data_IF_305379189311
#
_entry.id   IF_305379189311
#
_cell.length_a   1.000
_cell.length_b   1.000
_cell.length_c   1.000
_cell.angle_alpha   90.00
_cell.angle_beta   90.00
_cell.angle_gamma   90.00
#
_symmetry.space_group_name_H-M   'P 1'
#
loop_
_entity.id
_entity.type
_entity.pdbx_description
1 polymer ?
#
# COMPACT_ATOMS: atom_id res chain seq x y z
N UNK A 1 -13.66 -20.90 40.71
CA UNK A 1 -12.54 -22.36 39.94
C UNK A 1 -13.61 -22.64 38.81
N UNK A 2 -13.18 -22.49 37.84
CA UNK A 2 -13.18 -23.07 36.45
C UNK A 2 -12.36 -22.59 35.15
N UNK A 3 -11.30 -22.94 35.02
CA UNK A 3 -10.36 -22.83 34.23
C UNK A 3 -10.59 -23.76 32.94
N UNK A 4 -11.01 -22.93 31.81
CA UNK A 4 -11.29 -23.38 30.60
C UNK A 4 -9.78 -23.79 30.15
N UNK A 5 -9.14 -24.97 30.72
CA UNK A 5 -8.23 -25.25 29.48
C UNK A 5 -8.21 -25.23 28.43
N UNK A 6 -7.90 -23.99 27.54
CA UNK A 6 -7.79 -24.46 26.09
C UNK A 6 -6.50 -24.94 25.65
N UNK A 7 -7.37 -26.97 25.36
CA UNK A 7 -6.38 -27.31 24.66
C UNK A 7 -5.27 -26.66 23.64
N UNK A 8 -3.82 -26.29 23.99
CA UNK A 8 -2.96 -25.65 23.12
C UNK A 8 -2.53 -27.40 21.79
N UNK A 9 -3.48 -26.64 20.87
CA UNK A 9 -2.41 -27.71 19.53
C UNK A 9 -1.28 -26.83 19.49
N UNK A 10 -0.44 -27.72 19.54
CA UNK A 10 0.96 -27.06 19.10
C UNK A 10 1.23 -25.90 18.85
N UNK A 11 1.80 -25.33 19.41
CA UNK A 11 2.00 -23.71 19.71
C UNK A 11 2.49 -23.78 18.40
N UNK A 12 2.22 -23.28 16.94
CA UNK A 12 2.46 -22.60 15.47
C UNK A 12 3.72 -21.77 15.50
N UNK A 13 5.06 -22.26 15.58
CA UNK A 13 6.13 -21.10 15.34
C UNK A 13 6.81 -20.82 14.31
N UNK A 14 6.51 -19.29 13.91
CA UNK A 14 7.16 -19.00 12.89
C UNK A 14 8.38 -17.84 13.20
N UNK A 15 8.99 -18.06 14.39
CA UNK A 15 10.21 -17.34 14.11
C UNK A 15 11.26 -17.05 13.40
N UNK A 16 11.28 -18.25 12.63
CA UNK A 16 12.25 -18.66 11.18
C UNK A 16 12.07 -17.12 11.04
N UNK A 17 11.00 -16.95 10.79
CA UNK A 17 10.24 -15.63 9.74
C UNK A 17 11.59 -14.72 9.90
N UNK A 18 11.60 -14.29 10.97
CA UNK A 18 12.56 -12.89 11.36
C UNK A 18 13.80 -13.47 10.53
N UNK A 19 14.49 -14.32 10.64
CA UNK A 19 15.42 -14.64 9.59
C UNK A 19 15.29 -14.45 8.12
N UNK A 20 14.30 -15.17 7.55
CA UNK A 20 13.71 -15.40 6.39
C UNK A 20 14.08 -14.10 5.39
N UNK A 21 12.81 -13.28 6.15
CA UNK A 21 12.47 -11.72 5.71
C UNK A 21 13.57 -11.09 5.44
N UNK A 22 14.59 -10.97 6.35
CA UNK A 22 15.41 -9.54 6.19
C UNK A 22 16.71 -10.38 4.68
N UNK A 23 16.52 -11.60 4.96
CA UNK A 23 17.34 -11.71 3.47
C UNK A 23 17.19 -10.68 2.08
N UNK A 24 18.60 -10.48 1.21
CA UNK A 24 18.38 -9.90 0.41
C UNK A 24 17.37 -9.69 -0.41
N UNK A 25 17.01 -8.27 -1.09
CA UNK A 25 16.25 -7.81 -1.97
C UNK A 25 16.67 -8.39 -2.88
N UNK A 26 15.49 -9.44 -3.24
CA UNK A 26 16.18 -9.73 -5.02
C UNK A 26 15.20 -8.34 -5.68
N UNK A 27 16.15 -8.35 -6.48
CA UNK A 27 16.20 -7.07 -7.59
C UNK A 27 15.23 -7.35 -9.18
N UNK A 28 14.96 -8.58 -8.56
CA UNK A 28 14.53 -8.95 -10.58
C UNK A 28 14.33 -10.82 -10.33
N UNK A 29 13.83 -11.46 -11.64
CA UNK A 29 13.12 -10.57 -12.76
C UNK A 29 11.82 -10.04 -11.90
N UNK A 30 11.58 -8.65 -13.01
CA UNK A 30 9.92 -8.43 -12.74
C UNK A 30 9.19 -8.91 -13.93
N UNK A 31 8.12 -8.95 -13.11
CA UNK A 31 6.85 -9.38 -13.97
C UNK A 31 5.72 -8.55 -13.81
N UNK A 32 4.89 -8.25 -14.76
CA UNK A 32 3.76 -7.61 -14.44
C UNK A 32 2.70 -8.01 -14.08
N UNK A 33 2.39 -6.82 -12.90
CA UNK A 33 1.13 -7.77 -12.52
C UNK A 33 -0.23 -6.98 -12.90
N UNK A 34 -0.34 -5.80 -13.50
CA UNK A 34 -1.65 -5.57 -14.64
C UNK A 34 -0.84 -4.79 -15.70
N UNK A 35 -1.97 -4.58 -16.76
CA UNK A 35 -1.86 -3.70 -17.80
C UNK A 35 -1.54 -2.29 -17.43
N UNK A 36 -0.72 -1.23 -19.01
CA UNK A 36 0.05 -0.28 -18.76
C UNK A 36 -1.62 0.12 -18.37
N UNK A 37 -1.79 1.38 -17.64
CA UNK A 37 -2.17 2.75 -17.54
C UNK A 37 -1.88 3.80 -17.90
N UNK A 38 -2.86 4.81 -18.44
CA UNK A 38 -2.40 6.34 -18.64
C UNK A 38 -2.81 7.16 -17.42
N UNK A 39 -2.47 6.96 -16.56
CA UNK A 39 -2.20 8.12 -15.46
C UNK A 39 -1.16 9.02 -14.58
N UNK A 40 -1.26 10.24 -14.82
CA UNK A 40 0.17 10.76 -14.25
C UNK A 40 0.32 10.59 -12.64
N UNK A 41 1.60 10.05 -12.96
CA UNK A 41 2.33 10.21 -11.48
C UNK A 41 3.46 10.58 -11.44
N UNK A 42 3.33 11.10 -10.01
CA UNK A 42 4.21 12.79 -9.69
C UNK A 42 5.65 11.98 -9.44
N UNK A 43 5.77 10.71 -8.89
CA UNK A 43 6.98 10.08 -8.70
C UNK A 43 7.87 10.01 -9.85
N UNK A 44 6.93 8.95 -10.36
CA UNK A 44 7.84 8.49 -11.95
C UNK A 44 8.23 9.79 -12.59
N UNK A 45 7.51 10.94 -12.45
CA UNK A 45 7.72 12.35 -13.46
C UNK A 45 9.16 12.91 -12.62
N UNK A 46 9.21 12.67 -11.71
CA UNK A 46 10.35 13.57 -11.15
C UNK A 46 11.46 12.60 -11.23
N UNK A 47 11.54 11.02 -11.41
CA UNK A 47 12.11 10.32 -11.60
C UNK A 47 13.19 10.74 -12.97
N UNK A 48 12.16 10.74 -13.83
CA UNK A 48 12.17 11.10 -15.62
C UNK A 48 12.92 12.85 -14.99
N UNK A 49 12.92 13.84 -14.49
CA UNK A 49 13.58 14.96 -14.48
C UNK A 49 14.60 14.74 -13.81
N UNK A 50 15.18 13.92 -12.73
CA UNK A 50 16.38 13.38 -11.86
C UNK A 50 17.40 12.59 -13.26
N UNK A 51 16.70 11.86 -13.57
CA UNK A 51 17.25 11.35 -14.85
C UNK A 51 18.17 12.41 -16.17
N UNK A 52 17.23 13.16 -16.56
CA UNK A 52 17.75 14.42 -17.62
C UNK A 52 18.87 15.10 -16.94
N UNK A 53 18.65 15.76 -15.59
CA UNK A 53 19.68 16.46 -14.80
C UNK A 53 20.73 15.51 -14.94
N UNK A 54 20.68 14.25 -14.49
CA UNK A 54 21.98 13.06 -14.51
C UNK A 54 22.47 13.09 -15.99
N UNK A 55 22.26 13.60 -17.23
CA UNK A 55 22.43 12.75 -18.38
C UNK A 55 22.47 14.38 -19.42
N UNK A 56 23.36 15.21 -18.48
CA UNK A 56 23.79 16.60 -19.36
C UNK A 56 23.70 16.69 -21.01
N UNK A 57 24.68 15.37 -21.68
CA UNK A 57 25.33 15.29 -22.76
C UNK A 57 23.94 14.99 -23.98
N UNK A 58 22.71 14.20 -23.33
CA UNK A 58 22.06 13.96 -24.17
C UNK A 58 20.90 15.24 -24.10
N UNK A 59 21.05 16.18 -23.06
CA UNK A 59 19.87 17.48 -23.15
C UNK A 59 21.21 17.97 -24.30
N UNK A 60 22.23 18.34 -24.50
CA UNK A 60 23.41 18.62 -25.42
C UNK A 60 22.66 18.30 -26.72
N UNK A 61 22.66 17.11 -26.82
CA UNK A 61 22.20 16.48 -28.21
C UNK A 61 20.97 16.95 -28.63
N UNK A 62 19.98 16.91 -27.79
CA UNK A 62 18.99 17.61 -27.92
C UNK A 62 18.78 18.78 -28.59
N UNK A 63 19.52 19.75 -27.60
CA UNK A 63 19.74 20.97 -27.92
C UNK A 63 20.35 21.62 -29.78
N UNK A 64 21.09 20.36 -30.10
CA UNK A 64 22.20 20.77 -31.16
C UNK A 64 20.82 19.88 -32.45
N UNK A 65 20.22 19.41 -31.98
CA UNK A 65 18.83 18.72 -32.83
C UNK A 65 18.12 19.52 -32.98
N UNK A 66 17.79 20.66 -31.92
CA UNK A 66 16.78 21.64 -31.83
C UNK A 66 17.91 22.87 -32.34
N UNK A 67 19.04 22.68 -33.73
CA UNK A 67 19.47 24.32 -33.65
C UNK A 67 20.12 25.16 -32.45
N UNK A 68 20.63 24.69 -31.55
CA UNK A 68 21.27 24.99 -30.53
C UNK A 68 20.23 26.37 -29.82
N UNK A 69 19.43 26.13 -30.23
CA UNK A 69 18.27 27.16 -29.75
C UNK A 69 17.62 26.54 -28.33
N UNK A 70 17.35 27.89 -27.83
CA UNK A 70 16.92 27.52 -25.87
C UNK A 70 15.73 26.63 -26.69
N UNK A 71 15.69 25.88 -25.33
CA UNK A 71 14.79 24.48 -25.54
C UNK A 71 13.69 24.72 -24.49
N UNK A 72 12.65 24.60 -24.63
CA UNK A 72 11.29 24.39 -23.86
C UNK A 72 11.04 22.64 -24.00
N UNK A 73 10.35 21.80 -22.73
CA UNK A 73 9.89 21.13 -22.59
C UNK A 73 8.66 21.04 -22.07
N UNK A 74 7.60 19.85 -22.21
CA UNK A 74 6.69 19.29 -21.76
C UNK A 74 6.58 17.61 -21.82
N UNK A 75 5.91 17.09 -20.54
CA UNK A 75 5.41 15.83 -20.69
C UNK A 75 4.44 15.43 -21.20
N UNK A 76 4.32 15.21 -23.09
CA UNK A 76 2.99 14.45 -23.50
C UNK A 76 2.15 13.66 -23.16
N UNK A 77 3.09 12.01 -22.23
CA UNK A 77 2.09 11.49 -21.86
C UNK A 77 3.08 10.54 -20.86
N UNK A 78 2.59 9.93 -20.32
CA UNK A 78 3.22 8.53 -18.87
C UNK A 78 2.19 7.36 -19.12
N UNK A 79 2.55 6.47 -18.96
CA UNK A 79 1.88 4.99 -18.66
C UNK A 79 2.71 4.21 -17.99
N UNK A 80 2.01 3.69 -17.13
CA UNK A 80 3.01 3.08 -16.15
C UNK A 80 1.85 1.77 -15.90
N UNK A 81 2.66 0.31 -15.31
CA UNK A 81 1.64 -0.40 -14.58
C UNK A 81 2.99 -1.04 -13.51
N UNK A 82 2.07 -1.21 -12.43
CA UNK A 82 2.84 -2.51 -11.10
C UNK A 82 3.30 -3.87 -11.62
N UNK A 83 4.46 -3.64 -11.19
CA UNK A 83 5.38 -4.82 -11.50
C UNK A 83 5.90 -5.51 -10.07
N UNK A 84 6.01 -6.91 -10.22
CA UNK A 84 6.43 -7.53 -8.75
C UNK A 84 7.60 -8.38 -9.35
N UNK A 85 8.20 -8.70 -8.01
CA UNK A 85 9.17 -9.99 -8.17
C UNK A 85 9.10 -10.60 -7.18
N UNK A 86 8.82 -12.39 -7.46
CA UNK A 86 8.47 -13.37 -7.24
C UNK A 86 9.09 -13.53 -6.20
N UNK A 87 8.83 -14.77 -4.82
CA UNK A 87 9.86 -15.19 -3.86
C UNK A 87 9.91 -16.81 -4.73
N UNK A 88 11.15 -17.27 -4.65
CA UNK A 88 11.84 -18.09 -5.12
C UNK A 88 11.80 -19.36 -4.19
N UNK A 89 12.03 -19.11 -3.26
CA UNK A 89 12.59 -20.04 -2.18
C UNK A 89 11.05 -20.94 -1.34
N UNK A 90 10.91 -22.04 -2.24
CA UNK A 90 9.85 -22.78 -1.87
C UNK A 90 9.46 -22.95 -0.47
N UNK A 91 10.37 -23.25 0.37
CA UNK A 91 10.13 -23.44 1.84
C UNK A 91 9.27 -22.44 2.49
N UNK A 92 10.52 -21.19 2.13
CA UNK A 92 9.91 -19.41 2.87
C UNK A 92 8.96 -19.40 2.41
N UNK A 93 7.73 -19.40 0.99
CA UNK A 93 6.82 -19.25 0.61
C UNK A 93 5.51 -19.96 1.38
N UNK A 94 5.98 -21.33 1.76
CA UNK A 94 5.00 -22.13 2.56
C UNK A 94 5.17 -21.72 3.77
N UNK A 95 6.12 -21.50 4.27
CA UNK A 95 6.04 -20.99 5.85
C UNK A 95 5.25 -19.72 5.82
N UNK A 96 5.62 -18.37 4.89
CA UNK A 96 4.93 -17.61 5.19
C UNK A 96 3.45 -16.88 4.83
N UNK A 97 2.79 -18.19 3.64
CA UNK A 97 1.41 -18.35 3.21
C UNK A 97 1.26 -19.07 4.72
N UNK A 98 1.42 -19.73 5.38
CA UNK A 98 0.88 -20.49 6.44
C UNK A 98 0.44 -19.28 7.57
N UNK A 99 1.62 -18.64 7.69
CA UNK A 99 1.72 -17.53 8.96
C UNK A 99 0.73 -16.56 8.60
N UNK A 100 0.73 -15.79 7.50
CA UNK A 100 -0.17 -14.97 6.74
C UNK A 100 -1.81 -15.76 7.35
N UNK A 101 -2.03 -16.75 6.70
CA UNK A 101 -3.54 -17.29 6.90
C UNK A 101 -3.77 -17.63 8.15
N UNK A 102 -2.62 -17.48 9.36
CA UNK A 102 -3.15 -18.04 10.37
C UNK A 102 -3.57 -17.00 11.81
N UNK A 103 -2.56 -15.76 11.04
CA UNK A 103 -2.65 -14.61 11.62
C UNK A 103 -3.94 -14.08 11.22
N UNK A 104 -4.89 -13.50 9.63
CA UNK A 104 -5.52 -13.37 8.81
C UNK A 104 -6.98 -14.39 10.07
N UNK A 105 -7.15 -15.52 9.91
CA UNK A 105 -7.89 -16.58 10.96
C UNK A 105 -7.75 -15.07 12.18
N UNK A 106 -7.06 -15.26 12.82
CA UNK A 106 -6.93 -14.40 14.00
C UNK A 106 -7.26 -13.14 14.55
N UNK A 107 -6.98 -12.28 13.16
CA UNK A 107 -7.56 -11.02 13.39
C UNK A 107 -9.34 -11.14 12.99
N UNK A 108 -9.80 -11.67 12.25
CA UNK A 108 -10.83 -12.09 11.84
C UNK A 108 -12.00 -12.48 12.71
N UNK A 109 -11.07 -13.14 13.64
CA UNK A 109 -11.99 -14.11 14.43
C UNK A 109 -12.27 -12.74 15.83
N UNK A 110 -10.57 -11.99 16.45
CA UNK A 110 -10.81 -11.27 17.34
C UNK A 110 -11.74 -10.16 16.99
N UNK A 111 -11.94 -9.38 15.75
CA UNK A 111 -12.27 -8.57 15.30
C UNK A 111 -14.24 -8.97 15.12
N UNK A 112 -14.28 -10.36 15.04
CA UNK A 112 -15.75 -10.89 14.61
C UNK A 112 -16.43 -10.32 13.30
N UNK A 113 -15.34 -10.30 11.84
CA UNK A 113 -15.51 -9.83 10.97
C UNK A 113 -15.64 -11.08 9.63
N UNK A 114 -16.42 -11.17 8.39
CA UNK A 114 -16.27 -12.13 7.72
C UNK A 114 -14.84 -12.11 7.26
N UNK A 115 -14.40 -12.97 6.32
CA UNK A 115 -13.47 -13.42 5.57
C UNK A 115 -13.33 -12.33 4.27
N UNK A 116 -13.01 -11.71 4.13
CA UNK A 116 -12.65 -11.01 2.60
C UNK A 116 -12.37 -11.46 1.23
N UNK A 117 -11.23 -12.37 2.10
CA UNK A 117 -10.24 -13.62 0.90
C UNK A 117 -10.58 -14.31 0.55
N UNK A 118 -10.84 -14.45 -1.39
CA UNK A 118 -10.78 -16.06 -1.62
C UNK A 118 -9.64 -16.45 -1.94
N UNK A 119 -8.36 -16.17 -2.05
CA UNK A 119 -7.36 -16.89 -1.71
C UNK A 119 -5.66 -16.07 -1.22
N UNK A 120 -5.27 -16.29 -0.06
CA UNK A 120 -4.11 -16.00 0.21
C UNK A 120 -2.76 -17.02 -0.58
N UNK A 121 -1.94 -16.39 -1.28
CA UNK A 121 -0.87 -17.19 -1.78
C UNK A 121 0.50 -16.52 -2.62
N UNK A 122 1.63 -17.08 -2.41
CA UNK A 122 2.63 -16.50 -3.36
C UNK A 122 2.03 -16.32 -4.60
N UNK A 123 2.93 -15.44 -5.36
CA UNK A 123 2.70 -15.20 -6.90
C UNK A 123 4.05 -15.95 -7.58
N UNK A 124 3.94 -16.78 -8.78
CA UNK A 124 4.77 -17.39 -9.30
C UNK A 124 5.27 -16.65 -10.48
N UNK A 125 5.81 -17.02 -11.31
CA UNK A 125 6.24 -16.50 -12.66
C UNK A 125 5.25 -16.27 -13.80
N UNK A 126 4.27 -15.95 -13.63
CA UNK A 126 2.86 -15.26 -14.39
C UNK A 126 2.32 -14.06 -14.08
N UNK A 127 1.75 -13.47 -14.80
CA UNK A 127 0.69 -12.36 -14.41
C UNK A 127 -0.63 -13.21 -13.96
N UNK A 128 -0.95 -12.76 -12.54
CA UNK A 128 -1.87 -13.28 -12.24
C UNK A 128 -3.19 -13.35 -13.15
N UNK A 129 -4.50 -13.98 -13.14
CA UNK A 129 -5.71 -13.98 -13.46
C UNK A 129 -6.58 -13.21 -12.47
N UNK A 130 -6.85 -11.49 -12.94
CA UNK A 130 -7.97 -11.14 -12.57
C UNK A 130 -9.26 -11.82 -12.37
N UNK A 131 -9.50 -12.81 -10.84
CA UNK A 131 -10.82 -13.30 -11.18
C UNK A 131 -12.08 -12.73 -10.70
N UNK A 132 -12.80 -12.69 -11.92
CA UNK A 132 -14.07 -11.39 -11.95
C UNK A 132 -15.13 -12.08 -10.77
N UNK A 133 -14.63 -12.37 -9.67
CA UNK A 133 -15.37 -12.85 -8.75
C UNK A 133 -15.46 -12.20 -7.54
N UNK A 134 -16.93 -12.90 -6.69
CA UNK A 134 -16.52 -11.27 -5.12
C UNK A 134 -15.99 -11.97 -3.98
N UNK A 135 -14.53 -11.08 -4.21
CA UNK A 135 -13.70 -11.35 -3.15
C UNK A 135 -12.20 -10.66 -3.28
N UNK A 136 -11.53 -10.72 -2.42
CA UNK A 136 -10.03 -10.25 -2.59
C UNK A 136 -9.00 -11.30 -2.64
N UNK A 137 -8.28 -11.08 -3.36
CA UNK A 137 -6.70 -12.47 -3.75
C UNK A 137 -5.80 -11.41 -2.98
N UNK A 138 -5.39 -12.35 -2.24
CA UNK A 138 -4.16 -11.62 -1.40
C UNK A 138 -2.71 -12.19 -2.06
N UNK A 139 -2.22 -11.84 -2.82
CA UNK A 139 -0.88 -11.41 -4.00
C UNK A 139 0.15 -11.64 -2.70
N UNK A 140 1.00 -12.92 -2.07
CA UNK A 140 2.55 -12.50 -1.85
C UNK A 140 3.40 -12.52 -2.82
N UNK A 141 3.92 -11.09 -2.19
CA UNK A 141 5.46 -11.11 -3.47
C UNK A 141 6.84 -10.93 -2.77
N UNK A 142 7.78 -11.15 -3.03
CA UNK A 142 9.10 -10.20 -2.61
C UNK A 142 8.98 -9.07 -2.70
N UNK A 143 9.08 -8.58 -3.81
CA UNK A 143 9.53 -7.09 -3.76
C UNK A 143 8.22 -6.39 -5.11
N UNK A 144 8.08 -4.93 -5.02
CA UNK A 144 6.94 -4.68 -5.30
C UNK A 144 7.68 -2.92 -6.61
N UNK A 145 6.92 -3.10 -7.34
CA UNK A 145 7.80 -1.57 -8.07
C UNK A 145 6.92 -1.38 -9.64
N UNK A 146 7.51 -0.61 -10.22
CA UNK A 146 6.28 0.10 -11.32
C UNK A 146 7.24 -0.09 -12.53
N UNK A 147 7.06 -0.21 -13.93
CA UNK A 147 7.38 -0.08 -15.29
C UNK A 147 6.36 0.93 -15.92
N UNK A 148 7.11 2.22 -16.15
CA UNK A 148 6.86 3.33 -16.75
C UNK A 148 7.15 3.55 -18.24
N UNK A 149 6.73 4.11 -18.95
CA UNK A 149 7.19 4.99 -20.22
C UNK A 149 6.48 6.32 -20.30
N UNK A 150 7.24 7.38 -20.31
CA UNK A 150 7.03 8.35 -20.71
C UNK A 150 7.53 9.21 -21.62
N UNK A 151 6.53 10.06 -22.93
CA UNK A 151 6.92 10.49 -23.67
C UNK A 151 7.38 12.50 -23.21
N UNK A 152 8.56 12.62 -23.61
CA UNK A 152 8.49 14.40 -23.04
C UNK A 152 8.89 14.66 -24.59
N UNK A 153 8.32 15.92 -24.92
CA UNK A 153 8.68 16.75 -26.15
C UNK A 153 9.27 17.88 -26.06
N UNK A 154 10.36 18.26 -26.30
CA UNK A 154 11.57 19.07 -26.55
C UNK A 154 10.97 19.83 -27.71
N UNK A 155 10.88 21.53 -27.50
CA UNK A 155 10.56 22.04 -28.60
C UNK A 155 11.56 23.44 -28.52
N UNK A 156 11.81 23.94 -30.01
CA UNK A 156 12.04 25.40 -30.10
C UNK A 156 11.84 26.49 -30.23
N UNK A 157 11.46 27.82 -30.38
CA UNK A 157 11.05 29.07 -30.49
C UNK A 157 10.53 29.15 -31.92
N UNK A 158 11.11 28.03 -33.08
CA UNK A 158 10.68 28.03 -34.29
C UNK A 158 9.84 26.57 -34.72
N UNK A 159 9.04 26.27 -33.53
CA UNK A 159 8.26 25.07 -33.21
C UNK A 159 8.95 23.66 -33.69
N UNK A 160 10.44 23.87 -33.76
CA UNK A 160 10.65 22.52 -34.01
C UNK A 160 10.29 21.78 -32.97
N UNK A 161 10.23 20.39 -33.02
CA UNK A 161 9.92 19.13 -31.54
C UNK A 161 10.52 18.24 -32.48
N UNK A 162 11.03 17.75 -30.73
CA UNK A 162 11.29 16.32 -30.84
C UNK A 162 10.92 15.73 -29.66
N UNK A 163 10.45 14.83 -29.90
CA UNK A 163 9.80 13.35 -28.68
C UNK A 163 11.10 12.42 -28.36
N UNK A 164 10.92 12.27 -27.01
CA UNK A 164 12.23 11.29 -26.30
C UNK A 164 11.14 10.62 -24.73
N UNK A 165 11.37 9.27 -25.39
CA UNK A 165 10.80 8.14 -24.93
C UNK A 165 11.45 7.65 -23.66
N UNK A 166 11.28 7.96 -22.59
CA UNK A 166 12.22 7.23 -21.10
C UNK A 166 11.42 6.11 -21.01
N UNK A 167 11.83 4.78 -20.82
CA UNK A 167 11.61 3.81 -20.28
C UNK A 167 12.27 3.27 -19.07
N UNK A 168 11.47 3.36 -17.92
CA UNK A 168 12.46 2.96 -16.46
C UNK A 168 11.82 1.68 -15.81
N UNK A 169 12.17 1.35 -14.86
CA UNK A 169 11.71 0.60 -13.55
C UNK A 169 12.14 0.89 -12.07
N UNK A 170 11.38 0.82 -11.36
CA UNK A 170 11.42 1.79 -9.90
C UNK A 170 10.98 0.77 -9.00
N UNK A 171 11.41 0.39 -7.84
CA UNK A 171 11.01 -0.16 -6.83
C UNK A 171 9.94 0.84 -5.67
N UNK A 172 8.58 0.50 -5.49
CA UNK A 172 7.55 1.43 -4.59
C UNK A 172 8.20 1.53 -3.00
N UNK A 173 8.91 0.42 -2.54
CA UNK A 173 9.01 0.36 -1.35
C UNK A 173 7.79 0.36 -0.45
N UNK A 174 6.50 -0.02 -0.88
CA UNK A 174 5.59 -0.42 -0.38
C UNK A 174 5.47 -1.89 0.22
N UNK A 175 5.52 -2.37 1.78
CA UNK A 175 5.32 -3.56 1.92
C UNK A 175 4.00 -4.12 1.92
N UNK A 176 2.82 -3.31 1.73
CA UNK A 176 1.46 -3.76 2.20
C UNK A 176 0.84 -2.38 0.66
N UNK A 177 -0.28 -3.44 0.38
CA UNK A 177 -1.33 -2.74 -0.83
C UNK A 177 -2.71 -2.92 -0.85
N UNK A 178 -3.75 -2.09 -0.61
CA UNK A 178 -5.13 -2.35 -1.18
C UNK A 178 -5.62 -0.84 -1.32
N UNK A 179 -6.16 -1.14 -2.86
CA UNK A 179 -6.14 0.48 -3.23
C UNK A 179 -7.86 0.69 -3.78
N UNK A 180 -8.06 1.94 -3.56
CA UNK A 180 -9.85 1.89 -3.76
C UNK A 180 -9.92 3.36 -4.67
N UNK A 181 -10.49 3.80 -5.72
CA UNK A 181 -10.62 4.29 -6.33
C UNK A 181 -11.93 5.46 -6.52
N UNK A 182 -11.59 6.70 -6.62
CA UNK A 182 -12.33 7.27 -7.00
C UNK A 182 -12.87 8.16 -8.13
N UNK A 183 -13.94 7.88 -9.08
CA UNK A 183 -14.32 8.47 -10.19
C UNK A 183 -15.25 9.32 -10.06
N UNK A 184 -14.92 10.93 -11.07
CA UNK A 184 -16.37 11.54 -11.63
C UNK A 184 -17.24 10.75 -12.62
N UNK A 185 -18.64 10.58 -12.32
CA UNK A 185 -19.21 10.50 -13.59
C UNK A 185 -19.87 11.53 -14.13
N UNK A 186 -20.34 11.42 -15.25
CA UNK A 186 -20.81 11.99 -15.77
C UNK A 186 -22.17 12.81 -15.63
N UNK A 187 -22.95 12.31 -14.79
CA UNK A 187 -23.68 13.23 -13.82
C UNK A 187 -23.26 14.14 -12.53
N UNK A 188 -22.28 14.30 -12.60
CA UNK A 188 -21.45 14.81 -11.72
C UNK A 188 -21.45 14.17 -10.13
N UNK A 189 -21.55 13.22 -10.17
CA UNK A 189 -21.83 12.23 -8.51
C UNK A 189 -20.44 11.49 -8.99
N UNK A 190 -19.54 10.82 -7.66
CA UNK A 190 -18.86 10.17 -7.58
C UNK A 190 -18.93 9.26 -7.03
N UNK A 191 -17.95 8.23 -7.78
CA UNK A 191 -18.31 6.69 -7.35
C UNK A 191 -17.06 5.83 -7.09
N UNK A 192 -16.83 5.03 -5.96
CA UNK A 192 -15.76 4.13 -5.34
C UNK A 192 -16.08 2.89 -6.16
N UNK A 193 -14.29 2.83 -6.44
CA UNK A 193 -14.31 1.31 -7.45
C UNK A 193 -12.66 0.50 -6.84
N UNK A 194 -12.79 -0.30 -6.19
CA UNK A 194 -11.85 -1.24 -5.23
C UNK A 194 -11.21 -2.32 -6.00
N UNK A 195 -9.81 -2.45 -5.54
CA UNK A 195 -9.11 -3.80 -6.30
C UNK A 195 -9.77 -4.86 -5.95
N UNK A 196 -9.69 -5.84 -6.20
CA UNK A 196 -10.17 -7.25 -6.29
C UNK A 196 -8.76 -7.85 -5.84
N UNK A 197 -7.65 -7.14 -5.36
CA UNK A 197 -6.79 -7.98 -4.88
C UNK A 197 -5.72 -7.19 -3.75
N UNK A 198 -5.13 -7.84 -2.95
CA UNK A 198 -4.28 -6.78 -2.86
C UNK A 198 -2.93 -7.87 -2.37
N UNK A 199 -1.69 -6.96 -1.93
CA UNK A 199 -0.20 -7.62 -2.32
C UNK A 199 0.37 -7.12 -1.17
N UNK A 200 0.95 -8.53 -0.63
CA UNK A 200 2.15 -8.12 0.52
C UNK A 200 3.16 -8.95 0.30
N UNK A 201 4.38 -8.07 0.56
CA UNK A 201 5.65 -7.72 0.44
C UNK A 201 6.09 -9.18 1.28
N UNK A 202 6.54 -10.45 1.26
CA UNK A 202 7.33 -10.98 2.04
C UNK A 202 8.65 -10.49 2.79
N UNK A 203 9.94 -9.56 2.04
CA UNK A 203 10.83 -8.91 2.36
C UNK A 203 10.83 -7.55 2.88
N UNK A 204 11.56 -7.01 4.08
CA UNK A 204 11.27 -5.63 4.80
C UNK A 204 12.73 -5.79 5.53
N UNK A 205 13.20 -4.61 5.33
CA UNK A 205 14.15 -4.21 5.61
C UNK A 205 14.09 -4.24 7.60
N UNK A 206 12.98 -4.12 8.18
CA UNK A 206 12.53 -4.56 9.49
C UNK A 206 11.46 -6.05 9.26
N UNK A 207 11.43 -6.75 9.36
CA UNK A 207 10.92 -8.45 9.35
C UNK A 207 9.53 -7.64 9.81
N UNK A 208 9.41 -7.03 11.43
CA UNK A 208 8.27 -6.88 11.74
C UNK A 208 7.50 -5.90 11.09
N UNK A 209 7.64 -5.80 9.68
CA UNK A 209 6.60 -4.44 8.93
C UNK A 209 6.28 -5.81 7.96
N UNK A 210 6.68 -6.65 7.01
CA UNK A 210 6.46 -7.66 6.54
C UNK A 210 5.62 -8.79 7.34
N UNK A 211 5.65 -8.87 8.59
CA UNK A 211 5.06 -10.33 9.67
C UNK A 211 3.98 -9.29 9.74
N UNK A 212 3.39 -7.68 9.96
CA UNK A 212 2.24 -7.29 10.48
C UNK A 212 1.65 -6.71 9.37
N UNK A 213 2.05 -6.76 8.04
CA UNK A 213 1.60 -6.42 6.82
C UNK A 213 0.31 -7.41 6.79
N UNK A 214 0.01 -8.66 7.01
CA UNK A 214 -1.23 -9.31 6.58
C UNK A 214 -2.33 -8.77 7.36
N UNK A 215 -2.03 -8.32 8.69
CA UNK A 215 -3.21 -7.80 9.54
C UNK A 215 -3.45 -6.27 9.52
N UNK A 216 -2.31 -5.70 9.22
CA UNK A 216 -2.93 -4.24 8.41
C UNK A 216 -3.26 -3.94 7.62
N UNK A 217 -2.80 -4.50 6.05
CA UNK A 217 -4.39 -4.90 4.66
C UNK A 217 -5.64 -5.69 5.48
N UNK A 218 -5.85 -6.61 6.03
CA UNK A 218 -7.18 -6.87 6.50
C UNK A 218 -8.13 -6.39 7.55
N UNK A 219 -7.18 -5.14 8.35
CA UNK A 219 -8.14 -3.89 8.76
C UNK A 219 -8.05 -2.96 7.88
N UNK A 220 -7.43 -2.55 7.09
CA UNK A 220 -7.74 -1.74 5.98
C UNK A 220 -9.15 -2.38 5.62
N UNK A 221 -9.25 -3.67 4.50
CA UNK A 221 -10.11 -4.14 4.24
C UNK A 221 -10.91 -3.65 4.56
N UNK A 222 -11.69 -4.46 5.71
CA UNK A 222 -12.68 -4.61 7.08
C UNK A 222 -13.35 -2.65 7.20
N UNK A 223 -12.19 -2.40 6.85
CA UNK A 223 -12.33 -0.68 7.60
C UNK A 223 -12.60 0.40 6.24
N UNK A 224 -12.08 -0.04 5.16
CA UNK A 224 -12.88 0.84 4.30
C UNK A 224 -13.94 1.86 3.72
N UNK A 225 -14.82 0.36 3.79
CA UNK A 225 -15.64 1.31 3.18
C UNK A 225 -16.50 2.13 4.36
N UNK A 226 -15.77 2.59 5.31
CA UNK A 226 -16.39 3.44 6.51
C UNK A 226 -15.64 4.40 6.16
N UNK A 227 -14.70 4.27 5.96
CA UNK A 227 -13.73 5.86 4.84
C UNK A 227 -14.15 6.31 3.97
N UNK A 228 -14.19 5.26 2.95
CA UNK A 228 -15.09 5.67 1.57
C UNK A 228 -16.63 6.42 2.25
N UNK A 229 -17.37 6.03 2.73
CA UNK A 229 -18.19 6.88 2.93
C UNK A 229 -18.57 8.17 3.85
N UNK A 230 -17.15 8.19 4.50
CA UNK A 230 -17.02 9.65 5.05
C UNK A 230 -16.31 10.35 4.23
N UNK A 231 -15.77 10.36 2.89
CA UNK A 231 -14.85 10.85 1.82
C UNK A 231 -16.46 11.32 1.30
N UNK A 232 -17.18 10.43 0.85
CA UNK A 232 -18.12 10.72 0.06
C UNK A 232 -19.02 11.52 0.80
N UNK A 233 -19.62 11.66 1.70
CA UNK A 233 -20.65 12.49 2.84
C UNK A 233 -19.45 14.04 2.59
N UNK A 234 -18.52 13.78 3.04
CA UNK A 234 -17.77 14.80 3.05
C UNK A 234 -17.57 15.92 1.70
N UNK A 235 -17.34 15.26 0.78
CA UNK A 235 -17.80 15.71 -0.94
C UNK A 235 -18.81 15.77 -1.34
N UNK A 236 -19.80 15.52 -0.65
CA UNK A 236 -21.31 15.96 -1.02
C UNK A 236 -22.40 16.78 -0.31
N UNK A 237 -21.49 16.96 0.72
CA UNK A 237 -21.53 18.52 1.90
C UNK A 237 -20.68 19.62 1.39
N UNK A 238 -19.90 19.40 0.63
CA UNK A 238 -18.72 20.59 0.32
C UNK A 238 -19.35 21.13 -0.77
N UNK A 239 -18.72 22.49 -0.97
CA UNK A 239 -19.14 23.41 -2.17
C UNK A 239 -17.52 22.39 -2.85
N UNK A 240 -17.32 21.53 -3.18
CA UNK A 240 -15.40 21.14 -3.28
C UNK A 240 -16.23 21.34 -5.19
N UNK A 241 -15.22 21.80 -6.15
CA UNK A 241 -15.64 22.05 -7.27
C UNK A 241 -14.18 21.20 -7.96
N UNK A 242 -13.19 20.80 -7.51
CA UNK A 242 -11.85 20.69 -8.04
C UNK A 242 -11.50 19.15 -7.62
N UNK A 243 -10.87 18.16 -8.43
CA UNK A 243 -10.00 17.51 -8.09
C UNK A 243 -9.04 17.25 -7.02
N UNK A 244 -8.51 18.74 -6.90
CA UNK A 244 -7.04 18.98 -5.77
C UNK A 244 -7.70 18.84 -4.80
N UNK A 245 -9.16 19.49 -4.55
CA UNK A 245 -10.09 19.79 -3.62
C UNK A 245 -10.45 18.52 -2.74
N UNK A 246 -10.69 17.64 -3.68
CA UNK A 246 -11.09 15.94 -3.58
C UNK A 246 -9.72 15.34 -2.86
N UNK A 247 -8.76 15.24 -3.44
CA UNK A 247 -7.42 14.78 -3.13
C UNK A 247 -7.17 14.95 -1.47
N UNK A 248 -7.45 16.42 -1.08
CA UNK A 248 -6.98 16.82 0.00
C UNK A 248 -8.24 16.52 1.34
N UNK A 249 -9.23 16.06 0.68
CA UNK A 249 -10.44 15.09 1.58
C UNK A 249 -9.75 13.82 1.82
N UNK A 250 -9.55 13.18 0.61
CA UNK A 250 -9.15 11.68 0.67
C UNK A 250 -8.05 12.15 1.24
N UNK A 251 -6.94 12.62 1.68
CA UNK A 251 -5.49 12.13 1.84
C UNK A 251 -5.94 12.73 3.47
N UNK A 252 -6.80 13.57 4.45
CA UNK A 252 -7.39 13.63 5.50
C UNK A 252 -7.74 12.22 5.87
N UNK A 253 -9.10 11.85 4.96
CA UNK A 253 -9.46 10.48 5.56
C UNK A 253 -8.68 9.68 5.62
N UNK A 254 -7.55 9.26 4.32
CA UNK A 254 -6.98 8.41 4.40
C UNK A 254 -5.80 8.14 5.93
N UNK A 255 -5.23 9.43 6.74
CA UNK A 255 -4.51 9.30 7.63
C UNK A 255 -5.39 8.98 8.84
N UNK A 256 -6.51 9.23 8.79
CA UNK A 256 -7.55 8.70 10.15
C UNK A 256 -7.73 7.49 9.77
N UNK A 257 -7.97 6.64 8.80
CA UNK A 257 -7.81 5.76 8.64
C UNK A 257 -6.51 4.72 9.01
N UNK A 258 -5.51 5.78 8.94
CA UNK A 258 -4.08 4.98 9.34
C UNK A 258 -3.76 4.78 10.53
N UNK A 259 -4.24 5.67 11.24
CA UNK A 259 -4.05 5.98 12.72
C UNK A 259 -4.77 5.21 13.57
N UNK A 260 -6.25 4.54 13.19
CA UNK A 260 -7.43 3.76 13.77
C UNK A 260 -7.05 2.30 12.96
N UNK A 261 -6.29 2.10 12.21
CA UNK A 261 -5.70 0.49 11.83
C UNK A 261 -4.48 0.51 12.38
N UNK A 262 -3.28 1.25 12.50
CA UNK A 262 -2.11 1.65 13.29
C UNK A 262 -2.36 1.22 14.89
N UNK A 263 -3.40 1.90 15.50
CA UNK A 263 -4.04 1.82 17.26
C UNK A 263 -4.55 0.38 16.97
N UNK A 264 -5.24 -0.47 15.51
CA UNK A 264 -5.39 -1.59 16.51
C UNK A 264 -4.43 -2.91 16.02
N UNK A 265 -3.91 -3.09 14.89
CA UNK A 265 -2.61 -3.30 14.78
C UNK A 265 -1.46 -3.56 15.99
N UNK A 266 -1.52 -2.50 16.35
CA UNK A 266 -0.61 -2.50 18.01
C UNK A 266 -1.30 -2.71 19.02
N UNK A 267 -2.93 -3.07 19.35
CA UNK A 267 -3.34 -3.05 20.39
C UNK A 267 -3.85 -4.80 20.21
N UNK A 268 -3.47 -5.32 19.07
CA UNK A 268 -4.05 -6.95 18.75
C UNK A 268 -2.58 -7.62 18.71
N UNK A 269 -1.36 -6.98 18.44
CA UNK A 269 -0.06 -7.60 18.15
C UNK A 269 -0.05 -8.83 19.10
N UNK A 270 0.02 -8.93 20.79
CA UNK A 270 0.04 -9.86 21.26
C UNK A 270 -0.42 -11.18 21.08
N UNK A 271 -2.28 -11.17 20.40
CA UNK A 271 -2.87 -12.07 19.76
C UNK A 271 -3.21 -12.32 18.96
N UNK A 272 -2.19 -11.96 17.90
CA UNK A 272 -1.55 -12.24 16.71
C UNK A 272 -0.15 -12.68 16.22
N UNK A 273 0.54 -11.83 16.43
CA UNK A 273 2.04 -11.92 15.97
C UNK A 273 2.83 -12.61 16.97
N UNK A 274 2.97 -11.89 17.97
CA UNK A 274 3.77 -12.60 19.27
C UNK A 274 2.86 -13.86 19.84
N UNK A 275 2.24 -14.57 19.80
CA UNK A 275 1.22 -15.27 19.73
C UNK A 275 2.43 -16.56 18.76
N UNK A 276 2.59 -16.55 17.75
CA UNK A 276 3.29 -17.15 16.56
C UNK A 276 4.49 -16.89 16.84
N UNK A 277 5.54 -16.37 17.52
CA UNK A 277 6.77 -15.69 16.97
C UNK A 277 6.90 -14.79 18.75
N UNK A 278 7.14 -15.83 19.70
CA UNK A 278 7.28 -15.67 20.76
C UNK A 278 9.13 -14.98 20.97
N UNK A 279 9.14 -14.12 21.73
CA UNK A 279 10.50 -13.57 22.42
C UNK A 279 10.11 -12.02 20.71
N UNK A 280 9.95 -11.86 19.68
CA UNK A 280 9.45 -10.78 18.95
C UNK A 280 10.37 -9.47 19.89
N UNK A 281 11.39 -8.94 19.24
CA UNK A 281 12.05 -7.74 19.91
C UNK A 281 11.15 -7.02 20.16
N UNK A 282 10.83 -6.17 21.26
CA UNK A 282 9.93 -4.71 21.33
C UNK A 282 10.62 -3.54 20.13
N UNK A 283 11.82 -3.74 20.09
CA UNK A 283 13.19 -2.61 19.09
C UNK A 283 12.21 -2.71 17.96
N UNK A 284 11.92 -3.66 17.10
CA UNK A 284 11.12 -3.93 15.57
C UNK A 284 10.17 -3.35 15.89
N UNK A 285 9.20 -3.48 16.57
CA UNK A 285 7.89 -2.46 16.96
C UNK A 285 8.56 -0.88 16.68
N UNK A 286 9.01 -0.71 17.69
CA UNK A 286 9.04 0.83 17.99
C UNK A 286 10.60 1.37 16.34
N UNK A 287 11.01 0.58 16.03
CA UNK A 287 11.42 0.77 14.69
C UNK A 287 10.66 1.29 13.51
N UNK A 288 9.75 0.38 13.64
CA UNK A 288 8.61 0.31 12.70
C UNK A 288 7.97 1.83 12.54
N UNK A 289 7.21 2.00 14.00
CA UNK A 289 6.40 3.20 14.13
C UNK A 289 7.38 4.36 14.06
N UNK A 290 8.58 4.36 14.56
CA UNK A 290 9.36 5.68 14.26
C UNK A 290 10.06 5.74 12.79
N UNK A 291 10.05 4.64 11.24
CA UNK A 291 9.80 4.91 10.31
C UNK A 291 8.75 5.31 9.65
N UNK A 292 7.46 4.84 10.60
CA UNK A 292 6.20 5.46 9.50
C UNK A 292 5.91 6.85 9.74
N UNK A 293 5.90 7.26 11.07
CA UNK A 293 5.62 8.47 11.46
C UNK A 293 6.69 9.69 10.82
N UNK A 294 7.46 9.38 9.22
CA UNK A 294 8.26 10.41 8.65
C UNK A 294 7.07 9.99 7.33
N UNK A 295 6.26 9.64 7.27
CA UNK A 295 5.53 9.71 5.97
C UNK A 295 4.00 10.20 6.45
N UNK A 296 3.36 11.60 5.57
CA UNK A 296 2.32 12.76 5.97
C UNK A 296 1.19 11.79 6.38
N UNK A 297 1.27 10.77 5.71
CA UNK A 297 -0.05 9.43 6.12
C UNK A 297 -0.36 8.90 7.67
N UNK A 298 1.09 8.50 8.07
CA UNK A 298 0.95 7.75 9.35
C UNK A 298 1.03 9.13 10.27
N UNK A 299 0.63 10.73 10.19
CA UNK A 299 0.64 11.92 11.07
C UNK A 299 0.40 11.78 12.40
N UNK A 300 -1.27 10.85 12.62
CA UNK A 300 -1.88 10.44 13.87
C UNK A 300 -1.56 9.62 14.01
N UNK A 301 -0.45 8.41 14.10
CA UNK A 301 -0.53 7.30 14.21
C UNK A 301 -0.10 7.27 15.97
N UNK A 302 1.06 7.91 16.37
CA UNK A 302 1.36 7.73 17.74
C UNK A 302 -0.52 8.46 18.89
N UNK A 303 -1.18 8.70 18.31
CA UNK A 303 -2.14 9.60 18.71
C UNK A 303 -3.49 8.13 18.48
N UNK A 304 -3.57 7.56 17.51
CA UNK A 304 -4.07 6.27 16.95
C UNK A 304 -3.97 5.55 18.23
N UNK A 305 -3.09 5.25 17.71
CA UNK A 305 -2.21 4.06 19.00
C UNK A 305 -3.00 4.39 20.28
N UNK A 306 -2.81 5.19 20.89
CA UNK A 306 -2.81 5.91 22.61
C UNK A 306 -4.61 5.56 22.45
N UNK A 307 -5.03 6.44 21.84
CA UNK A 307 -6.56 6.35 21.86
C UNK A 307 -7.35 4.63 21.76
N UNK A 308 -7.01 3.98 21.11
CA UNK A 308 -7.10 2.32 20.21
C UNK A 308 -6.82 1.46 22.14
N UNK A 309 -5.70 1.73 22.44
CA UNK A 309 -5.22 0.94 23.88
C UNK A 309 -6.50 1.55 24.68
N UNK A 310 -6.77 2.95 24.98
CA UNK A 310 -7.79 3.60 25.81
C UNK A 310 -9.11 3.47 26.00
N UNK A 311 -9.72 2.74 24.74
CA UNK A 311 -10.70 2.35 24.22
C UNK A 311 -11.15 0.94 24.28
N UNK A 312 -9.99 0.38 23.58
CA UNK A 312 -10.17 -0.98 23.46
C UNK A 312 -10.35 -1.03 22.30
N UNK A 313 -9.83 -2.40 21.62
CA UNK A 313 -10.27 -2.67 20.16
C UNK A 313 -11.44 -3.34 19.54
N UNK A 314 -12.80 -3.68 20.37
CA UNK A 314 -13.84 -3.93 19.82
C UNK A 314 -14.12 -2.82 20.05
N UNK A 315 -14.24 -1.44 20.79
CA UNK A 315 -14.42 -0.43 21.27
C UNK A 315 -14.30 0.27 19.99
N UNK A 316 -12.77 0.82 19.46
CA UNK A 316 -12.53 1.17 18.54
C UNK A 316 -13.34 0.69 16.81
N UNK A 317 -12.79 -0.39 16.79
CA UNK A 317 -14.09 -0.89 15.76
C UNK A 317 -14.94 -0.34 15.57
N UNK A 318 -16.12 -0.79 16.50
CA UNK A 318 -17.65 0.09 16.66
C UNK A 318 -17.82 1.62 16.35
N UNK A 319 -17.26 2.37 17.06
CA UNK A 319 -16.95 3.79 17.12
C UNK A 319 -16.50 3.84 15.63
N UNK A 320 -15.83 3.20 14.93
CA UNK A 320 -15.20 3.86 13.67
C UNK A 320 -16.69 2.97 12.51
N UNK A 321 -16.92 2.11 12.68
CA UNK A 321 -18.06 1.62 11.66
C UNK A 321 -19.51 2.40 11.43
N UNK A 322 -19.41 2.72 13.17
CA UNK A 322 -20.69 3.46 13.46
C UNK A 322 -20.90 5.21 12.70
N UNK A 323 -19.59 5.99 13.31
CA UNK A 323 -19.19 6.80 12.78
C UNK A 323 -18.00 7.66 12.84
N UNK A 324 -17.49 7.56 11.46
CA UNK A 324 -15.49 7.67 11.16
C UNK A 324 -15.13 8.68 11.83
N UNK A 325 -16.29 10.11 12.02
CA UNK A 325 -16.13 11.36 12.50
C UNK A 325 -15.55 11.68 13.64
N UNK A 326 -16.26 10.47 14.63
CA UNK A 326 -16.37 10.56 16.08
C UNK A 326 -14.85 9.87 16.37
N UNK A 327 -14.05 9.06 15.73
CA UNK A 327 -12.70 8.97 15.47
C UNK A 327 -11.56 10.09 15.60
N UNK A 328 -12.25 10.47 14.29
CA UNK A 328 -11.74 12.23 13.86
C UNK A 328 -11.52 12.78 14.44
N UNK A 329 -12.62 13.15 15.54
CA UNK A 329 -12.53 13.80 16.63
C UNK A 329 -11.71 14.03 17.71
N UNK A 330 -11.32 12.54 17.91
CA UNK A 330 -10.28 12.49 18.88
C UNK A 330 -9.19 12.70 18.26
N UNK A 331 -8.75 12.19 17.53
CA UNK A 331 -7.34 13.13 16.53
C UNK A 331 -6.81 14.67 16.56
N UNK A 332 -8.05 15.16 16.60
CA UNK A 332 -7.61 16.86 16.42
C UNK A 332 -7.42 17.01 17.87
#
# INVERSE_FOLDING_TARGET
>A
MADAIFASDSSKNYSILIDLIKLEDKQGPFFALNDFEKSFDQDLHKESIEFFNQHPDLIKKIQADLDDQPIQWRLKNISHRLMYVPETREEYTAIFERYCNDVVKDILRLTESNNPYITIHTLGASKPENSATKGIDAFIVHNLGKEYVATYVFSNKDQKEIAIELTGKIFLGEVGSYSSYISLNENGSFEFTRDHFTIWQNSAKNPYTALITPVEETLHIILRQYTERSIQDRIENSAVKTLKEVEAIVEDWISVEEAIVGGLVYALLPSTVEKYIPDLPDSLVESDIKTKIEFKKYRHLRKGIKIVEQLGYKKSIKMYQDDPMTFRNLLM
#
